data_IF_786976121552
#
_entry.id   IF_786976121552
#
_cell.length_a   1.000
_cell.length_b   1.000
_cell.length_c   1.000
_cell.angle_alpha   90.00
_cell.angle_beta   90.00
_cell.angle_gamma   90.00
#
_symmetry.space_group_name_H-M   'P 1'
#
loop_
_entity.id
_entity.type
_entity.pdbx_description
1 polymer ?
#
# COMPACT_ATOMS: atom_id res chain seq x y z
N UNK A 1 -69.28 -18.87 33.92
CA UNK A 1 -69.47 -18.70 32.53
C UNK A 1 -68.12 -19.88 31.95
N UNK A 2 -68.57 -20.95 32.29
CA UNK A 2 -68.70 -22.12 31.51
C UNK A 2 -67.96 -22.00 30.13
N UNK A 3 -67.61 -23.36 30.01
CA UNK A 3 -67.09 -24.48 28.89
C UNK A 3 -66.39 -24.21 27.29
N UNK A 4 -65.41 -24.63 27.88
CA UNK A 4 -64.61 -26.14 27.05
C UNK A 4 -65.09 -25.84 25.53
N UNK A 5 -64.12 -27.40 24.97
CA UNK A 5 -64.42 -27.76 23.60
C UNK A 5 -63.79 -27.12 22.55
N UNK A 6 -63.77 -27.41 21.08
CA UNK A 6 -62.89 -29.07 20.68
C UNK A 6 -62.25 -28.59 19.27
N UNK A 7 -61.64 -29.50 19.02
CA UNK A 7 -61.59 -30.35 17.56
C UNK A 7 -61.81 -29.99 16.51
N UNK A 8 -61.00 -29.72 15.16
CA UNK A 8 -61.00 -30.67 14.07
C UNK A 8 -60.06 -30.80 13.18
N UNK A 9 -59.48 -31.39 12.68
CA UNK A 9 -58.76 -32.54 11.79
C UNK A 9 -58.82 -31.59 10.16
N UNK A 10 -57.87 -31.28 9.06
CA UNK A 10 -58.68 -32.01 8.03
C UNK A 10 -57.04 -32.12 7.88
N UNK A 11 -56.74 -33.60 6.99
CA UNK A 11 -55.80 -34.01 6.01
C UNK A 11 -56.07 -34.32 4.76
N UNK A 12 -55.34 -34.34 3.90
CA UNK A 12 -55.15 -34.67 2.44
C UNK A 12 -54.01 -34.29 1.61
N UNK A 13 -52.88 -34.91 1.97
CA UNK A 13 -52.80 -36.12 0.31
C UNK A 13 -51.92 -35.10 -0.78
N UNK A 14 -50.48 -35.65 -1.38
CA UNK A 14 -49.82 -36.43 -1.38
C UNK A 14 -49.65 -36.42 -3.05
N UNK A 15 -48.41 -35.90 -3.91
CA UNK A 15 -48.05 -36.66 -4.79
C UNK A 15 -46.37 -36.49 -5.01
N UNK A 16 -46.00 -37.73 -4.70
CA UNK A 16 -44.38 -38.30 -5.09
C UNK A 16 -44.20 -38.00 -6.59
N UNK A 17 -42.49 -37.85 -6.89
CA UNK A 17 -42.10 -38.30 -7.80
C UNK A 17 -40.82 -38.79 -7.52
N UNK A 18 -40.82 -40.01 -7.50
CA UNK A 18 -39.30 -40.76 -7.16
C UNK A 18 -38.68 -40.39 -8.30
N UNK A 19 -37.46 -40.71 -8.60
CA UNK A 19 -36.71 -42.39 -8.78
C UNK A 19 -34.98 -41.63 -8.41
N UNK A 20 -33.87 -42.57 -8.55
CA UNK A 20 -33.48 -43.05 -8.07
C UNK A 20 -31.62 -43.11 -8.04
N UNK A 21 -30.52 -43.35 -7.42
CA UNK A 21 -30.15 -44.10 -6.42
C UNK A 21 -29.01 -45.12 -6.67
N UNK A 22 -28.14 -44.72 -5.58
CA UNK A 22 -27.32 -45.65 -5.26
C UNK A 22 -25.56 -45.69 -5.86
N UNK A 23 -24.37 -45.96 -5.43
CA UNK A 23 -24.29 -46.22 -4.34
C UNK A 23 -22.27 -45.82 -3.71
N UNK A 24 -22.38 -45.97 -2.33
CA UNK A 24 -21.57 -46.18 -1.85
C UNK A 24 -20.34 -47.28 -1.90
N UNK A 25 -19.26 -46.91 -2.13
CA UNK A 25 -18.30 -48.51 -1.65
C UNK A 25 -16.75 -47.51 -0.93
N UNK A 26 -16.93 -47.70 0.51
CA UNK A 26 -15.41 -47.30 1.41
C UNK A 26 -14.31 -49.08 1.19
N UNK A 27 -13.10 -48.69 1.00
CA UNK A 27 -12.06 -49.52 1.79
C UNK A 27 -10.88 -49.12 1.53
N UNK A 28 -9.79 -48.53 2.23
CA UNK A 28 -8.50 -49.09 2.72
C UNK A 28 -6.98 -49.61 1.52
N UNK A 29 -6.38 -48.26 1.23
CA UNK A 29 -4.87 -48.67 1.62
C UNK A 29 -3.91 -48.74 0.90
N UNK A 30 -2.14 -48.36 1.27
CA UNK A 30 -1.18 -49.46 0.57
C UNK A 30 -0.65 -48.20 -0.69
N UNK A 31 0.67 -47.96 0.13
CA UNK A 31 1.83 -47.28 -0.61
C UNK A 31 2.60 -49.09 -1.13
N UNK A 32 3.53 -48.66 -2.44
CA UNK A 32 5.09 -48.23 -1.86
C UNK A 32 5.98 -47.90 -2.65
N UNK A 33 6.99 -47.54 -2.60
CA UNK A 33 7.99 -46.74 -2.87
C UNK A 33 8.56 -46.88 -3.89
N UNK A 34 9.66 -46.31 -5.12
CA UNK A 34 10.67 -46.01 -5.48
C UNK A 34 11.17 -45.79 -7.02
N UNK A 35 12.14 -44.89 -7.44
CA UNK A 35 12.78 -45.11 -8.43
C UNK A 35 12.66 -44.94 -9.51
N UNK A 36 13.10 -44.24 -10.47
CA UNK A 36 14.30 -43.48 -11.48
C UNK A 36 14.54 -42.16 -12.07
N UNK A 37 15.55 -41.61 -11.80
CA UNK A 37 16.66 -40.79 -12.58
C UNK A 37 16.50 -40.83 -14.12
N UNK A 38 16.02 -39.97 -15.26
CA UNK A 38 16.45 -39.86 -16.43
C UNK A 38 16.66 -38.46 -16.47
N UNK A 39 17.77 -37.95 -16.72
CA UNK A 39 18.55 -36.43 -17.41
C UNK A 39 17.70 -36.59 -18.89
N UNK A 40 17.16 -35.15 -19.15
CA UNK A 40 16.53 -34.83 -20.28
C UNK A 40 16.84 -33.56 -20.18
N UNK A 41 18.39 -32.82 -20.84
CA UNK A 41 18.07 -31.48 -21.25
C UNK A 41 17.56 -30.90 -22.25
N UNK A 42 16.77 -30.35 -22.06
CA UNK A 42 16.07 -29.18 -23.22
C UNK A 42 16.56 -27.97 -22.87
N UNK A 43 17.10 -27.70 -24.14
CA UNK A 43 18.25 -26.19 -24.47
C UNK A 43 17.06 -25.09 -25.16
N UNK A 44 17.24 -24.02 -24.19
CA UNK A 44 16.76 -22.90 -24.77
C UNK A 44 16.71 -22.25 -25.91
N UNK A 45 16.03 -22.12 -26.67
CA UNK A 45 16.72 -21.39 -28.27
C UNK A 45 15.58 -19.88 -28.20
N UNK A 46 16.58 -19.06 -28.03
CA UNK A 46 16.14 -17.66 -28.44
C UNK A 46 16.00 -17.24 -29.82
N UNK A 47 15.08 -16.69 -30.65
CA UNK A 47 14.51 -16.14 -31.61
C UNK A 47 15.58 -14.76 -31.58
N UNK A 48 16.72 -14.83 -32.52
CA UNK A 48 17.33 -13.44 -32.96
C UNK A 48 16.04 -12.26 -33.43
N UNK A 49 16.04 -11.25 -33.01
CA UNK A 49 14.93 -9.96 -33.83
C UNK A 49 16.01 -8.82 -34.57
N UNK A 50 16.34 -9.11 -36.05
CA UNK A 50 17.08 -8.65 -36.29
C UNK A 50 16.44 -7.30 -36.99
N UNK A 51 17.16 -5.88 -36.72
CA UNK A 51 16.78 -4.84 -37.16
C UNK A 51 16.71 -4.77 -38.65
N UNK A 52 15.44 -3.63 -39.32
CA UNK A 52 15.01 -3.44 -40.54
C UNK A 52 14.60 -2.01 -40.51
N UNK A 53 15.19 -1.27 -41.51
CA UNK A 53 15.65 0.18 -41.40
C UNK A 53 13.84 0.94 -41.66
N UNK A 54 14.31 2.04 -41.52
CA UNK A 54 12.86 3.43 -41.54
C UNK A 54 12.78 3.58 -43.18
N UNK A 55 11.50 3.90 -43.86
CA UNK A 55 11.05 4.37 -44.78
C UNK A 55 9.94 5.27 -44.27
N UNK A 56 10.40 6.92 -44.37
CA UNK A 56 9.30 7.71 -43.97
C UNK A 56 8.68 8.59 -45.54
N UNK A 57 7.62 8.36 -45.39
CA UNK A 57 6.52 8.77 -46.54
C UNK A 57 6.71 10.46 -46.50
N UNK A 58 7.03 11.37 -46.86
CA UNK A 58 6.61 12.66 -47.88
C UNK A 58 5.61 13.12 -48.12
N UNK A 59 4.88 13.85 -47.31
CA UNK A 59 3.31 14.53 -48.16
C UNK A 59 3.47 16.26 -48.04
N UNK A 60 4.06 16.62 -49.65
CA UNK A 60 4.07 18.14 -49.71
C UNK A 60 3.33 19.28 -49.43
N UNK A 61 3.05 19.93 -48.97
CA UNK A 61 2.55 21.12 -48.58
C UNK A 61 2.88 22.18 -49.08
N UNK A 62 1.89 22.52 -50.46
CA UNK A 62 1.44 24.36 -50.85
C UNK A 62 0.37 24.98 -50.48
N UNK A 63 0.81 25.97 -49.41
CA UNK A 63 0.03 27.37 -49.76
C UNK A 63 0.38 28.33 -48.74
N UNK A 64 0.84 29.79 -49.58
CA UNK A 64 1.11 30.63 -48.72
C UNK A 64 0.18 31.58 -47.90
N UNK A 65 0.29 31.82 -46.81
CA UNK A 65 0.54 32.96 -46.94
C UNK A 65 0.77 34.04 -45.25
N UNK A 66 1.23 35.46 -45.64
CA UNK A 66 1.96 36.27 -45.16
C UNK A 66 1.33 36.55 -43.78
N UNK A 67 1.45 37.07 -42.78
CA UNK A 67 1.87 38.04 -42.20
C UNK A 67 3.11 38.21 -40.79
N UNK A 68 3.60 39.25 -40.44
CA UNK A 68 4.11 39.61 -39.39
C UNK A 68 5.21 38.92 -38.49
N UNK A 69 6.44 39.08 -38.43
CA UNK A 69 7.21 39.17 -37.64
C UNK A 69 7.36 39.68 -35.94
N UNK A 70 7.65 38.96 -35.24
CA UNK A 70 8.33 39.72 -33.69
C UNK A 70 9.33 38.29 -33.00
N UNK A 71 10.34 38.66 -33.38
CA UNK A 71 11.80 37.75 -32.84
C UNK A 71 12.23 38.88 -31.78
N UNK A 72 12.13 38.41 -30.44
CA UNK A 72 12.93 38.96 -29.28
C UNK A 72 14.27 38.54 -29.50
N UNK A 73 15.68 39.77 -29.29
CA UNK A 73 16.64 39.35 -29.39
C UNK A 73 17.50 38.46 -27.98
N UNK A 74 17.93 37.68 -28.63
CA UNK A 74 19.48 36.64 -27.83
C UNK A 74 20.80 37.83 -27.19
N UNK A 75 20.80 37.60 -25.75
CA UNK A 75 21.95 38.67 -25.68
C UNK A 75 23.24 37.81 -26.07
N UNK A 76 24.06 38.66 -26.64
CA UNK A 76 25.60 38.10 -26.91
C UNK A 76 26.31 38.14 -26.00
N UNK A 77 27.21 36.92 -25.26
CA UNK A 77 28.26 37.07 -24.23
C UNK A 77 29.47 37.76 -25.17
N UNK A 78 29.60 38.80 -24.61
CA UNK A 78 31.03 39.60 -24.45
C UNK A 78 31.66 39.61 -23.17
N UNK A 79 33.03 39.47 -23.47
CA UNK A 79 33.92 38.69 -22.60
C UNK A 79 34.84 40.08 -22.23
N UNK A 80 34.71 40.89 -21.03
CA UNK A 80 35.64 41.83 -20.90
C UNK A 80 36.13 41.39 -19.44
N UNK A 81 37.04 41.58 -19.33
CA UNK A 81 37.83 41.09 -18.24
C UNK A 81 38.34 42.64 -17.42
N UNK A 82 38.09 43.09 -16.58
CA UNK A 82 38.64 43.92 -15.33
C UNK A 82 38.58 43.47 -14.03
N UNK A 83 39.82 43.61 -13.37
CA UNK A 83 40.45 43.00 -12.30
C UNK A 83 39.71 44.60 -11.39
N UNK A 84 38.88 44.74 -10.39
CA UNK A 84 39.35 45.54 -9.24
C UNK A 84 38.76 44.75 -7.73
N UNK A 85 39.66 44.77 -6.83
CA UNK A 85 39.44 44.18 -5.89
C UNK A 85 38.41 45.33 -5.01
N UNK A 86 37.76 44.61 -4.03
CA UNK A 86 36.83 45.25 -2.98
C UNK A 86 36.64 44.36 -1.92
N UNK A 87 37.54 44.38 -0.97
CA UNK A 87 36.82 43.49 0.17
C UNK A 87 35.66 43.76 1.02
N UNK A 88 34.57 42.71 0.44
CA UNK A 88 33.39 42.67 1.52
C UNK A 88 33.04 41.23 2.38
N UNK A 89 33.70 40.99 3.18
CA UNK A 89 33.01 40.00 3.58
C UNK A 89 31.68 39.68 3.81
N UNK A 90 31.37 39.42 3.09
CA UNK A 90 29.70 38.90 3.40
C UNK A 90 29.80 37.17 3.86
N UNK A 91 29.56 37.09 4.83
CA UNK A 91 29.64 36.07 5.38
C UNK A 91 28.24 35.61 4.85
N UNK A 92 28.01 34.92 3.85
CA UNK A 92 27.48 33.49 3.06
C UNK A 92 26.87 32.94 4.20
N UNK A 93 25.91 33.29 5.14
CA UNK A 93 25.03 32.14 6.09
C UNK A 93 24.30 31.29 4.82
N UNK A 94 24.91 30.06 4.72
CA UNK A 94 23.91 28.93 3.57
C UNK A 94 23.00 28.76 4.41
N UNK A 95 21.92 29.18 3.74
CA UNK A 95 20.40 28.91 4.04
C UNK A 95 20.25 27.63 4.68
N UNK A 96 20.05 27.43 6.17
CA UNK A 96 19.73 26.16 6.78
C UNK A 96 18.94 25.86 5.46
N UNK A 97 20.24 23.75 5.40
CA UNK A 97 19.88 22.78 4.13
C UNK A 97 18.27 22.43 4.67
N UNK A 98 17.89 22.93 3.69
CA UNK A 98 16.01 22.78 3.43
C UNK A 98 15.77 21.50 3.78
N UNK A 99 15.21 20.92 4.43
CA UNK A 99 14.76 19.49 5.08
C UNK A 99 14.09 18.75 3.79
N UNK A 100 14.11 19.38 2.45
CA UNK A 100 13.55 18.66 1.29
C UNK A 100 14.60 18.19 0.14
N UNK A 101 15.54 18.64 0.35
CA UNK A 101 16.54 18.01 -0.66
C UNK A 101 16.84 16.54 -0.35
N UNK A 102 16.73 15.80 0.49
CA UNK A 102 17.51 14.68 0.93
C UNK A 102 17.48 14.24 2.35
N UNK A 103 16.19 13.45 2.43
CA UNK A 103 16.28 13.36 3.85
C UNK A 103 16.72 11.68 4.56
N UNK A 104 17.65 12.48 5.29
CA UNK A 104 18.08 10.84 6.22
C UNK A 104 17.36 9.84 6.88
N UNK A 105 17.28 8.93 6.74
CA UNK A 105 16.35 8.17 7.59
C UNK A 105 17.19 6.90 8.28
N UNK A 106 17.33 6.57 9.81
CA UNK A 106 17.90 5.89 9.92
C UNK A 106 17.43 4.46 10.23
N UNK A 107 17.73 3.24 9.81
CA UNK A 107 17.50 1.64 9.91
C UNK A 107 18.51 0.90 10.69
N UNK A 108 17.18 0.16 11.30
CA UNK A 108 18.28 -0.97 12.14
C UNK A 108 17.57 -2.45 11.48
N UNK A 109 18.85 -2.97 12.05
CA UNK A 109 18.96 -4.55 11.86
C UNK A 109 17.28 -5.16 12.59
N UNK A 110 16.66 -6.03 11.88
CA UNK A 110 15.48 -6.79 11.90
C UNK A 110 15.74 -6.94 13.30
N UNK A 111 16.77 -7.79 13.61
CA UNK A 111 17.12 -8.77 14.54
C UNK A 111 16.77 -7.76 16.13
N UNK A 112 17.11 -6.52 15.88
CA UNK A 112 17.02 -5.72 17.12
C UNK A 112 15.86 -5.32 17.51
N UNK A 113 14.13 -5.44 16.69
CA UNK A 113 12.91 -5.89 17.15
C UNK A 113 12.50 -7.34 17.70
N UNK A 114 11.88 -7.25 18.70
CA UNK A 114 11.21 -8.71 19.34
C UNK A 114 9.74 -8.33 19.04
N UNK A 115 9.25 -9.35 18.98
CA UNK A 115 7.77 -10.02 18.13
C UNK A 115 6.97 -10.70 19.34
N UNK A 116 6.08 -9.69 20.31
CA UNK A 116 5.66 -10.49 21.45
C UNK A 116 3.98 -10.93 20.24
N UNK A 117 2.82 -11.38 21.53
CA UNK A 117 1.55 -11.85 20.73
C UNK A 117 0.97 -11.44 21.90
N UNK A 118 -0.25 -10.80 21.22
CA UNK A 118 -1.26 -9.94 22.36
C UNK A 118 -2.76 -10.99 21.24
N UNK A 119 -3.82 -10.31 22.21
CA UNK A 119 -5.26 -10.52 21.83
C UNK A 119 -5.72 -10.33 20.33
N UNK A 120 -6.20 -10.91 19.90
CA UNK A 120 -6.72 -10.79 18.38
C UNK A 120 -7.40 -9.65 18.24
N UNK A 121 -7.30 -8.83 17.16
CA UNK A 121 -7.61 -7.57 16.26
C UNK A 121 -8.54 -7.95 15.38
N UNK A 122 -9.82 -7.59 15.54
CA UNK A 122 -10.83 -8.18 14.83
C UNK A 122 -11.32 -6.68 13.89
N UNK A 123 -11.55 -7.02 12.16
CA UNK A 123 -11.55 -6.34 11.50
C UNK A 123 -13.14 -5.81 12.03
N UNK A 124 -13.38 -4.27 11.96
CA UNK A 124 -14.53 -3.69 12.11
C UNK A 124 -15.85 -4.42 11.10
N UNK A 125 -15.31 -4.67 9.83
CA UNK A 125 -16.64 -4.61 8.83
C UNK A 125 -16.54 -6.28 9.03
N UNK A 126 -17.65 -7.69 8.71
CA UNK A 126 -17.41 -8.75 8.56
C UNK A 126 -17.69 -9.04 6.80
N UNK A 127 -17.37 -8.11 5.89
CA UNK A 127 -17.30 -8.58 4.91
C UNK A 127 -17.46 -7.30 3.80
N UNK A 128 -16.27 -7.37 2.44
CA UNK A 128 -16.05 -6.03 1.19
C UNK A 128 -17.44 -5.27 1.40
N UNK A 129 -18.49 -6.10 1.60
CA UNK A 129 -19.79 -5.66 0.96
C UNK A 129 -20.37 -4.78 2.18
N UNK A 130 -20.48 -5.03 3.51
CA UNK A 130 -20.77 -4.49 4.66
C UNK A 130 -19.68 -3.30 4.81
N UNK A 131 -18.65 -3.19 4.52
CA UNK A 131 -17.09 -2.41 4.38
C UNK A 131 -17.69 -1.54 3.80
N UNK A 132 -18.41 -0.99 2.54
CA UNK A 132 -18.57 -0.47 1.20
C UNK A 132 -20.01 0.68 2.12
N UNK A 133 -21.42 -0.45 2.54
CA UNK A 133 -22.34 -0.20 3.40
C UNK A 133 -22.19 0.88 4.19
N UNK A 134 -20.91 0.25 5.15
CA UNK A 134 -20.63 1.74 6.36
C UNK A 134 -20.50 2.76 5.85
N UNK A 135 -19.39 2.08 5.16
CA UNK A 135 -18.92 3.49 3.59
C UNK A 135 -19.68 4.56 3.55
N UNK A 136 -21.19 4.19 2.81
CA UNK A 136 -21.92 4.91 2.09
C UNK A 136 -22.51 5.78 3.27
N UNK A 137 -23.09 4.55 4.44
CA UNK A 137 -23.82 5.92 5.49
C UNK A 137 -23.01 6.51 6.20
N UNK A 138 -21.80 6.41 6.68
CA UNK A 138 -20.80 7.17 6.80
C UNK A 138 -20.66 8.99 6.75
N UNK A 139 -20.21 8.45 5.10
CA UNK A 139 -20.20 9.37 3.78
C UNK A 139 -21.34 10.50 3.78
N UNK A 140 -22.52 9.66 4.31
CA UNK A 140 -23.90 11.14 4.38
C UNK A 140 -23.32 11.66 5.66
N UNK A 141 -23.21 11.36 6.49
CA UNK A 141 -23.02 11.91 7.88
C UNK A 141 -21.79 12.90 8.31
N UNK A 142 -20.75 12.32 7.89
CA UNK A 142 -19.69 12.72 8.08
C UNK A 142 -18.37 13.54 7.08
N UNK A 143 -19.01 12.91 5.62
CA UNK A 143 -18.38 13.10 4.37
C UNK A 143 -17.24 12.74 3.83
N UNK A 144 -16.24 12.69 3.52
CA UNK A 144 -14.95 11.98 2.73
C UNK A 144 -13.88 11.20 4.23
N UNK A 145 -14.18 9.84 4.18
CA UNK A 145 -13.40 9.06 4.86
C UNK A 145 -11.79 9.03 4.90
N UNK A 146 -11.36 9.64 6.03
CA UNK A 146 -10.10 10.02 6.27
C UNK A 146 -9.35 8.67 6.49
N UNK A 147 -8.33 8.33 6.17
CA UNK A 147 -7.28 6.62 6.55
C UNK A 147 -6.06 6.74 6.55
N UNK A 148 -5.40 6.79 7.57
CA UNK A 148 -4.01 6.40 7.78
C UNK A 148 -3.12 5.63 7.95
N UNK A 149 -2.18 5.36 6.86
CA UNK A 149 -1.45 4.32 7.01
C UNK A 149 0.46 4.32 7.24
N UNK A 150 0.73 3.60 7.97
CA UNK A 150 2.16 3.62 8.44
C UNK A 150 3.03 3.23 7.44
N UNK A 151 4.38 3.36 7.13
CA UNK A 151 5.47 2.54 7.06
C UNK A 151 6.47 2.66 8.00
N UNK A 152 6.83 1.14 8.28
CA UNK A 152 7.54 1.32 9.02
C UNK A 152 9.04 0.27 8.47
N UNK A 153 10.28 1.11 9.12
CA UNK A 153 11.40 0.19 8.02
C UNK A 153 12.46 -0.30 8.76
N UNK A 154 12.67 -1.07 8.56
CA UNK A 154 13.88 -2.10 9.04
C UNK A 154 14.87 -1.89 8.01
N UNK A 155 15.74 -2.67 8.43
CA UNK A 155 16.93 -3.82 7.13
C UNK A 155 17.27 -4.80 7.75
N UNK A 156 17.91 -5.91 6.67
CA UNK A 156 18.68 -6.99 7.03
C UNK A 156 19.39 -7.02 5.78
N UNK A 157 20.51 -7.30 5.73
CA UNK A 157 21.97 -7.14 4.76
C UNK A 157 21.93 -6.17 4.22
N UNK A 158 21.37 -5.01 4.97
CA UNK A 158 21.73 -3.40 4.25
C UNK A 158 20.77 -3.74 3.34
N UNK A 159 19.90 -4.37 3.34
CA UNK A 159 18.31 -4.13 2.28
C UNK A 159 17.63 -3.64 3.25
N UNK A 160 16.55 -2.23 2.61
CA UNK A 160 14.97 -2.01 3.33
C UNK A 160 14.49 -3.07 3.01
N UNK A 161 13.43 -2.89 4.45
CA UNK A 161 12.32 -4.17 5.01
C UNK A 161 11.17 -3.77 5.04
N UNK A 162 10.25 -3.30 4.68
CA UNK A 162 9.05 -3.01 5.28
C UNK A 162 8.28 -3.77 6.02
N UNK A 163 7.46 -3.36 7.25
CA UNK A 163 7.36 -4.20 7.92
C UNK A 163 5.70 -3.92 7.76
N UNK A 164 5.11 -5.46 7.10
CA UNK A 164 3.46 -5.53 7.17
C UNK A 164 2.79 -6.66 7.33
N UNK A 165 1.61 -6.29 7.87
CA UNK A 165 0.68 -7.14 8.36
C UNK A 165 0.06 -8.14 7.36
N UNK A 166 0.19 -9.24 8.32
CA UNK A 166 -0.12 -10.26 7.07
C UNK A 166 -1.45 -11.07 7.59
N UNK A 167 -2.71 -11.46 7.23
CA UNK A 167 -3.49 -11.96 7.29
C UNK A 167 -3.70 -13.27 6.18
N UNK A 168 -3.64 -14.31 7.07
CA UNK A 168 -3.81 -15.36 5.78
C UNK A 168 -2.11 -15.71 5.16
N UNK A 169 -2.73 -15.52 3.64
CA UNK A 169 -1.50 -16.49 2.94
C UNK A 169 -1.07 -15.16 2.20
N UNK A 170 -2.19 -14.45 1.60
CA UNK A 170 -2.06 -13.96 0.43
C UNK A 170 -2.30 -12.55 0.56
N UNK A 171 -3.18 -11.83 2.21
CA UNK A 171 -3.32 -10.71 2.42
C UNK A 171 -2.36 -9.61 3.49
N UNK A 172 -2.19 -8.81 2.97
CA UNK A 172 -1.07 -7.86 3.39
C UNK A 172 -1.85 -6.46 3.48
N UNK A 173 -1.14 -5.74 4.87
CA UNK A 173 -1.81 -4.43 5.24
C UNK A 173 -0.62 -3.74 6.01
N UNK A 174 -1.07 -2.29 5.63
CA UNK A 174 -0.22 -1.29 6.60
C UNK A 174 -0.79 -1.32 7.89
N UNK A 175 0.01 -1.01 8.84
CA UNK A 175 -0.64 -1.19 10.13
C UNK A 175 -1.32 0.29 10.13
N UNK A 176 -2.20 0.62 10.40
CA UNK A 176 -3.05 2.29 10.47
C UNK A 176 -4.58 1.93 10.50
N UNK A 177 -5.37 2.68 9.91
CA UNK A 177 -6.66 2.58 9.96
C UNK A 177 -7.68 3.94 10.12
N UNK A 178 -8.49 4.34 9.96
CA UNK A 178 -9.93 5.58 9.87
C UNK A 178 -9.35 6.26 11.02
N UNK A 179 -9.56 7.85 10.71
CA UNK A 179 -9.58 8.83 11.59
C UNK A 179 -11.15 8.86 12.52
N UNK A 180 -11.38 9.41 13.49
CA UNK A 180 -12.43 9.63 13.92
C UNK A 180 -12.41 11.24 13.68
N UNK A 181 -14.24 11.36 13.45
CA UNK A 181 -14.63 13.21 12.97
C UNK A 181 -13.77 13.87 13.82
N UNK A 182 -12.72 15.00 12.53
CA UNK A 182 -11.83 15.89 13.68
C UNK A 182 -10.63 15.30 14.35
N UNK A 183 -10.53 14.30 14.36
CA UNK A 183 -9.03 13.98 14.98
C UNK A 183 -7.64 14.40 13.90
N UNK A 184 -6.92 14.61 14.47
CA UNK A 184 -5.17 14.77 13.71
C UNK A 184 -4.81 14.23 13.31
N UNK A 185 -4.45 13.61 12.00
CA UNK A 185 -3.82 12.90 11.03
C UNK A 185 -2.33 11.87 11.96
N UNK A 186 -1.62 12.33 12.63
CA UNK A 186 -0.53 12.18 13.52
C UNK A 186 -1.15 11.39 14.17
N UNK A 187 -1.44 12.31 15.47
CA UNK A 187 -2.30 11.37 16.97
C UNK A 187 -3.01 10.42 16.59
N UNK A 188 -4.07 10.32 15.42
CA UNK A 188 -4.68 9.15 14.81
C UNK A 188 -4.41 8.27 14.43
N UNK A 189 -2.76 8.29 13.87
CA UNK A 189 -2.15 7.10 13.25
C UNK A 189 -1.42 6.74 14.37
N UNK A 190 -0.74 7.63 15.79
CA UNK A 190 -0.18 6.92 16.72
C UNK A 190 -1.22 6.23 17.60
N UNK A 191 -2.19 6.66 17.42
CA UNK A 191 -2.87 6.11 18.39
C UNK A 191 -3.23 4.83 17.63
N UNK A 192 -3.43 4.13 16.26
CA UNK A 192 -3.93 3.08 15.84
C UNK A 192 -2.71 2.37 15.65
N UNK A 193 -1.24 2.87 15.55
CA UNK A 193 0.03 1.60 16.26
C UNK A 193 0.10 1.62 17.29
N UNK A 194 -0.59 2.27 18.63
CA UNK A 194 -0.62 1.56 19.66
C UNK A 194 -1.57 0.71 19.80
N UNK A 195 -2.96 1.14 19.20
CA UNK A 195 -3.84 -0.43 19.44
C UNK A 195 -3.38 -1.61 18.21
N UNK A 196 -2.62 -1.07 17.89
CA UNK A 196 -2.37 -2.55 16.16
C UNK A 196 -1.11 -2.91 17.34
N UNK A 197 0.23 -2.10 17.57
CA UNK A 197 1.44 -3.02 17.66
C UNK A 197 1.68 -2.63 18.90
N UNK A 198 1.36 -1.66 19.45
CA UNK A 198 1.42 -1.80 21.22
C UNK A 198 1.47 -2.23 21.75
N UNK A 199 2.31 -2.53 23.04
CA UNK A 199 2.06 -3.40 24.31
C UNK A 199 0.99 -3.44 25.43
N UNK A 200 0.33 -3.74 25.80
CA UNK A 200 -1.00 -3.90 26.71
C UNK A 200 -0.66 -3.28 27.77
N UNK A 201 0.50 -3.99 28.36
CA UNK A 201 0.80 -3.23 29.70
C UNK A 201 2.05 -2.29 29.90
N UNK A 202 2.01 -1.63 29.05
CA UNK A 202 3.38 -0.58 29.02
C UNK A 202 2.70 0.94 29.35
N UNK A 203 2.79 1.52 30.49
CA UNK A 203 2.37 2.39 31.19
C UNK A 203 2.96 3.77 30.27
N UNK A 204 3.54 3.19 29.25
CA UNK A 204 4.77 3.87 27.98
C UNK A 204 4.04 3.89 27.14
N UNK A 205 3.50 4.98 26.65
CA UNK A 205 3.17 4.59 25.27
C UNK A 205 4.60 4.79 24.63
N UNK A 206 4.25 3.85 23.45
CA UNK A 206 5.60 3.54 22.37
C UNK A 206 5.12 5.15 21.59
N UNK A 207 6.71 5.66 21.84
CA UNK A 207 6.88 7.06 21.27
C UNK A 207 7.40 7.25 19.78
N UNK A 208 6.13 7.04 18.72
CA UNK A 208 5.81 6.60 17.52
C UNK A 208 6.85 8.27 16.63
N UNK A 209 7.83 8.07 16.16
CA UNK A 209 8.38 9.12 15.49
C UNK A 209 7.47 9.45 13.90
N UNK A 210 6.87 10.09 13.97
CA UNK A 210 6.19 10.51 12.26
C UNK A 210 7.22 11.57 11.82
N UNK A 211 7.96 11.06 10.76
CA UNK A 211 8.71 12.01 9.74
C UNK A 211 8.39 12.69 8.85
N UNK A 212 7.51 11.92 7.93
CA UNK A 212 7.40 11.98 6.60
C UNK A 212 5.78 11.71 6.23
N UNK A 213 5.06 12.65 5.27
CA UNK A 213 4.19 12.04 4.25
C UNK A 213 4.64 11.51 2.54
N UNK A 214 4.17 10.07 2.80
CA UNK A 214 5.10 9.59 1.43
C UNK A 214 4.13 9.03 0.42
N UNK A 215 3.05 9.57 0.49
CA UNK A 215 1.76 9.13 -0.48
C UNK A 215 0.57 9.94 -0.12
N UNK A 216 -0.35 10.28 -1.27
CA UNK A 216 -1.83 10.21 -0.52
C UNK A 216 -2.70 9.35 -1.88
N UNK A 217 -3.53 8.76 -1.25
CA UNK A 217 -4.26 7.64 -1.85
C UNK A 217 -6.03 8.16 -2.12
N UNK A 218 -6.68 8.34 -3.31
CA UNK A 218 -8.02 9.00 -2.97
C UNK A 218 -8.70 7.68 -3.82
N UNK A 219 -9.97 7.86 -2.91
CA UNK A 219 -11.30 6.44 -3.70
C UNK A 219 -11.78 7.24 -4.03
N UNK A 220 -12.60 7.24 -5.56
CA UNK A 220 -13.24 7.95 -5.90
C UNK A 220 -15.68 7.72 -5.71
N UNK A 221 -14.93 6.23 -5.72
CA UNK A 221 -16.46 5.65 -5.24
C UNK A 221 -16.51 4.52 -4.59
N UNK A 222 -17.77 3.81 -4.31
CA UNK A 222 -18.21 3.22 -3.40
C UNK A 222 -17.55 1.59 -3.44
N UNK A 223 -16.13 1.40 -4.12
CA UNK A 223 -15.81 0.41 -4.83
C UNK A 223 -14.70 0.50 -4.29
N UNK A 224 -13.75 -0.92 -4.74
CA UNK A 224 -12.54 -1.03 -4.28
C UNK A 224 -11.29 -0.24 -5.13
N UNK A 225 -10.97 0.09 -6.43
CA UNK A 225 -10.03 1.21 -6.79
C UNK A 225 -9.47 2.30 -5.63
N UNK A 226 -8.23 2.43 -6.43
CA UNK A 226 -7.67 3.70 -5.34
C UNK A 226 -6.79 4.40 -6.47
N UNK A 227 -6.45 5.87 -5.92
CA UNK A 227 -5.38 6.37 -7.31
C UNK A 227 -4.51 6.84 -6.51
N UNK A 228 -3.29 7.47 -6.89
CA UNK A 228 -2.51 8.30 -6.16
C UNK A 228 -2.73 9.53 -6.74
N UNK A 229 -3.90 10.13 -7.35
CA UNK A 229 -4.59 11.31 -7.41
C UNK A 229 -6.00 11.42 -7.49
N UNK A 230 -6.58 12.41 -7.37
CA UNK A 230 -8.17 12.74 -7.17
C UNK A 230 -8.08 12.56 -9.07
N UNK A 231 -9.16 11.49 -9.74
CA UNK A 231 -9.59 11.63 -10.54
C UNK A 231 -10.36 12.54 -11.46
N UNK A 232 -10.14 12.70 -12.58
CA UNK A 232 -10.86 14.25 -13.37
C UNK A 232 -12.36 14.24 -13.02
N UNK A 233 -12.93 15.36 -12.95
CA UNK A 233 -14.40 15.14 -12.60
C UNK A 233 -15.26 14.51 -11.32
N UNK A 234 -14.15 14.42 -10.55
CA UNK A 234 -14.21 14.20 -9.04
C UNK A 234 -14.39 14.75 -7.76
N UNK A 235 -15.21 15.57 -7.86
CA UNK A 235 -15.35 17.08 -7.10
C UNK A 235 -15.68 16.29 -5.21
N UNK A 236 -15.74 14.87 -5.29
CA UNK A 236 -16.23 14.10 -3.68
C UNK A 236 -15.54 12.98 -3.55
N UNK A 237 -14.44 12.39 -3.45
CA UNK A 237 -14.10 11.19 -3.22
C UNK A 237 -14.49 11.01 -1.76
N UNK A 238 -14.63 9.21 -1.80
CA UNK A 238 -15.59 8.58 -0.49
C UNK A 238 -14.06 9.15 -0.20
N UNK A 239 -13.08 8.13 0.09
CA UNK A 239 -11.92 8.31 1.10
C UNK A 239 -10.57 8.80 0.43
N UNK A 240 -10.26 9.33 1.45
CA UNK A 240 -8.93 9.63 1.47
C UNK A 240 -7.85 8.89 2.43
N UNK A 241 -6.71 8.25 1.61
CA UNK A 241 -5.61 7.71 2.74
C UNK A 241 -4.31 8.09 2.66
N UNK A 242 -3.67 8.69 3.49
CA UNK A 242 -2.42 9.27 3.52
C UNK A 242 -1.26 8.28 4.34
N UNK A 243 -0.49 8.20 3.26
CA UNK A 243 0.93 7.48 4.29
C UNK A 243 1.83 8.50 4.83
N UNK A 244 2.52 7.71 6.17
CA UNK A 244 3.45 7.88 6.57
C UNK A 244 4.56 7.42 7.12
N UNK A 245 5.47 7.83 6.44
CA UNK A 245 6.92 6.93 7.01
C UNK A 245 6.80 7.39 8.54
N UNK A 246 7.55 6.53 9.26
CA UNK A 246 7.38 6.28 11.14
C UNK A 246 8.57 5.71 11.02
N UNK A 247 9.39 6.59 11.69
CA UNK A 247 11.00 6.01 11.98
C UNK A 247 10.84 5.35 13.57
N UNK A 248 11.59 3.90 13.30
CA UNK A 248 11.48 3.32 14.38
C UNK A 248 12.73 3.78 15.52
N UNK A 249 12.98 3.30 16.36
CA UNK A 249 14.02 3.49 17.48
C UNK A 249 15.20 1.97 17.38
N UNK A 250 16.07 2.65 17.94
CA UNK A 250 17.40 1.48 17.65
C UNK A 250 16.79 -0.09 17.84
N UNK A 251 15.79 0.14 19.24
CA UNK A 251 15.43 -1.13 19.57
C UNK A 251 13.60 -1.10 19.74
N UNK A 252 13.01 -2.10 19.42
CA UNK A 252 11.53 -1.70 20.32
C UNK A 252 11.11 -3.62 20.44
N UNK A 253 10.05 -3.49 20.75
CA UNK A 253 9.29 -4.75 21.22
C UNK A 253 7.88 -4.39 20.57
N UNK A 254 7.36 -5.20 19.46
CA UNK A 254 5.91 -5.22 18.94
C UNK A 254 5.31 -6.05 19.74
N UNK A 255 3.78 -6.20 20.20
CA UNK A 255 2.98 -6.24 20.14
C UNK A 255 1.74 -7.25 19.53
N UNK A 256 1.98 -7.93 18.62
CA UNK A 256 1.20 -8.19 17.75
C UNK A 256 0.23 -9.19 17.57
N UNK A 257 -0.96 -8.85 17.23
CA UNK A 257 -2.14 -9.84 17.96
C UNK A 257 -2.12 -11.11 16.97
N UNK A 258 -2.65 -11.99 17.75
CA UNK A 258 -2.63 -13.58 17.14
C UNK A 258 -3.10 -13.69 16.28
N UNK A 259 -4.02 -12.95 15.73
CA UNK A 259 -4.43 -13.31 14.12
C UNK A 259 -3.87 -12.53 13.37
N UNK A 260 -2.91 -12.00 13.40
CA UNK A 260 -1.82 -11.13 12.19
C UNK A 260 -0.59 -11.91 12.44
N UNK A 261 0.43 -12.23 11.27
CA UNK A 261 1.56 -12.11 11.44
C UNK A 261 2.22 -10.86 11.11
N UNK A 262 2.98 -10.27 11.33
CA UNK A 262 4.33 -9.19 11.31
C UNK A 262 5.46 -9.66 10.45
N UNK A 263 5.45 -8.98 9.32
CA UNK A 263 6.50 -9.72 8.11
C UNK A 263 7.06 -8.48 7.81
N UNK A 264 8.73 -8.67 7.55
CA UNK A 264 9.49 -8.02 6.57
C UNK A 264 9.46 -8.22 5.38
N UNK A 265 9.05 -7.41 4.65
CA UNK A 265 8.81 -7.56 3.30
C UNK A 265 10.19 -6.68 2.35
N UNK A 266 11.20 -7.19 1.89
CA UNK A 266 11.79 -6.35 1.30
C UNK A 266 11.82 -5.70 -0.38
N UNK A 267 11.96 -4.35 -0.18
CA UNK A 267 11.88 -4.05 -1.59
C UNK A 267 11.44 -4.45 -2.60
N UNK A 268 12.65 -5.22 -3.02
CA UNK A 268 12.33 -5.99 -4.28
C UNK A 268 11.60 -6.90 -4.63
N UNK A 269 10.54 -7.36 -3.49
CA UNK A 269 9.53 -8.66 -3.84
C UNK A 269 8.21 -7.64 -3.76
N UNK A 270 8.33 -6.09 -3.48
CA UNK A 270 7.12 -5.08 -3.30
C UNK A 270 6.93 -4.44 -5.36
N UNK A 271 8.16 -4.23 -5.12
CA UNK A 271 8.45 -3.52 -6.58
C UNK A 271 7.37 -4.27 -7.58
N UNK A 272 6.77 -3.47 -8.35
CA UNK A 272 5.79 -3.80 -9.28
C UNK A 272 5.14 -5.04 -9.11
N UNK A 273 4.84 -5.32 -7.85
CA UNK A 273 4.07 -6.76 -7.76
C UNK A 273 2.60 -6.26 -6.92
N UNK A 274 2.19 -5.68 -7.87
CA UNK A 274 0.56 -5.29 -7.45
C UNK A 274 -0.15 -6.36 -7.42
N UNK A 275 -0.33 -7.33 -7.97
CA UNK A 275 -0.92 -8.40 -7.62
C UNK A 275 -0.79 -9.26 -6.59
N UNK A 276 0.10 -8.98 -5.77
CA UNK A 276 0.41 -9.83 -4.31
C UNK A 276 0.32 -9.02 -3.37
N UNK A 277 0.44 -7.84 -3.59
CA UNK A 277 0.20 -6.69 -2.78
C UNK A 277 -0.54 -5.43 -2.56
N UNK A 278 -1.16 -5.40 -3.65
CA UNK A 278 -1.87 -3.79 -4.28
C UNK A 278 -1.15 -2.74 -4.01
N UNK A 279 -1.66 -2.15 -4.70
CA UNK A 279 -1.34 -0.97 -5.79
C UNK A 279 -0.39 -0.19 -4.82
N UNK A 280 -1.28 0.04 -3.38
CA UNK A 280 -0.40 0.80 -2.16
C UNK A 280 0.94 0.41 -2.05
N UNK A 281 1.03 -0.96 -1.56
CA UNK A 281 2.20 -1.52 -1.02
C UNK A 281 3.49 -1.83 -2.14
N UNK A 282 2.99 -2.13 -3.17
CA UNK A 282 3.87 -2.28 -4.57
C UNK A 282 4.24 -0.70 -5.50
N UNK A 283 3.88 0.39 -4.30
CA UNK A 283 4.33 1.20 -5.16
C UNK A 283 5.13 1.96 -4.10
N UNK A 284 5.71 1.28 -2.74
CA UNK A 284 6.37 1.94 -1.32
C UNK A 284 7.65 1.78 -2.53
N UNK A 285 8.65 1.11 -2.91
CA UNK A 285 10.03 1.40 -3.31
C UNK A 285 10.16 2.70 -4.12
N UNK A 286 9.09 2.86 -4.91
CA UNK A 286 9.44 4.12 -5.46
C UNK A 286 9.10 5.41 -5.04
N UNK A 287 8.38 5.23 -3.91
CA UNK A 287 7.30 6.77 -2.57
C UNK A 287 9.07 6.56 -2.06
N UNK A 288 9.72 5.80 -1.20
CA UNK A 288 10.73 5.28 -0.72
C UNK A 288 12.14 5.97 -0.86
N UNK A 289 12.48 5.68 -2.58
CA UNK A 289 13.68 5.80 -3.44
C UNK A 289 14.08 7.49 -2.80
N UNK A 290 13.61 8.37 -2.33
CA UNK A 290 13.79 9.52 -2.13
C UNK A 290 15.20 9.61 -1.04
N UNK A 291 14.91 9.06 0.08
CA UNK A 291 15.39 9.14 1.16
C UNK A 291 16.71 8.76 0.71
N UNK A 292 17.74 9.18 2.09
CA UNK A 292 18.77 8.61 2.58
C UNK A 292 19.04 7.67 3.57
N UNK A 293 18.83 6.39 3.39
CA UNK A 293 19.04 5.29 4.43
C UNK A 293 20.65 5.39 5.07
N UNK A 294 20.54 5.55 6.14
CA UNK A 294 21.64 4.96 7.04
C UNK A 294 21.31 3.50 7.60
N UNK A 295 21.63 2.65 7.39
CA UNK A 295 21.88 1.19 7.76
C UNK A 295 22.94 1.03 9.35
N UNK A 296 22.45 1.17 10.06
CA UNK A 296 23.21 1.53 11.28
C UNK A 296 23.26 -0.17 11.93
#
# INVERSE_FOLDING_TARGET
MSVATNLTNNSTQLVRTNWPGMNSTTSSSSSPTSTNNTNTSVSITTPIVSSSSSTTTTITDQNNNTNSMATSPRPSINNNNNNNNNNNNRTFIHPTQTMALERTIQTYPLTNYTFGTKDALYERDSSVQARFQRMREEFTTMGMRRSVEAVLLVHEHNLPHVLLLQLGTTFFKLPGGELNPGEDSIEGLKRLLNETLGRPDSTQQNNWLVEDVIGNWWRPNFEAPRYPYIPAHITKPKEHIRLYLVQLGESSMFAVPRNYKLVAAPLFELYDNASGYGPIISSLPQALSRFNFIYN
#
